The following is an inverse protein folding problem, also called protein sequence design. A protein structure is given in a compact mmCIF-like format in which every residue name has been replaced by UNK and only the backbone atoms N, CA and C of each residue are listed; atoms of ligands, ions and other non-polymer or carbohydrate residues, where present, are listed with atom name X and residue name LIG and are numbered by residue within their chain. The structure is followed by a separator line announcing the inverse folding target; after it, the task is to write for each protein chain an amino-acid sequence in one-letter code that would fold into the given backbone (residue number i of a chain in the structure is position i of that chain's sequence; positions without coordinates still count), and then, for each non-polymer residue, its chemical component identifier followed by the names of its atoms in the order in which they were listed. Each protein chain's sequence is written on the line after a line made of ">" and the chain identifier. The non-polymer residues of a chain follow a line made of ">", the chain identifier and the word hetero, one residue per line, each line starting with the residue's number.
data_IF_504222412895
#
_entry.id   IF_504222412895
#
_cell.length_a   1.000
_cell.length_b   1.000
_cell.length_c   1.000
_cell.angle_alpha   90.00
_cell.angle_beta   90.00
_cell.angle_gamma   90.00
#
_symmetry.space_group_name_H-M   'P 1'
#
loop_
_entity.id
_entity.type
_entity.pdbx_description
1 polymer ?
#
# COMPACT_ATOMS: atom_id res chain seq x y z
N UNK A 1 1.24 -5.93 -6.09
CA UNK A 1 -0.03 -6.38 -6.49
C UNK A 1 -0.98 -5.43 -7.43
N UNK A 2 -1.71 -6.14 -8.41
CA UNK A 2 -2.67 -4.81 -9.34
C UNK A 2 -3.92 -5.75 -9.16
N UNK A 3 -5.28 -4.94 -8.41
CA UNK A 3 -6.27 -5.38 -7.97
C UNK A 3 -7.35 -4.89 -8.94
N UNK A 4 -8.36 -5.39 -9.39
CA UNK A 4 -9.45 -4.69 -10.18
C UNK A 4 -10.29 -5.57 -10.30
N UNK A 5 -11.70 -4.79 -9.61
CA UNK A 5 -13.00 -4.93 -9.14
C UNK A 5 -13.94 -5.06 -10.37
N UNK A 6 -14.93 -5.30 -10.17
CA UNK A 6 -16.00 -5.65 -11.64
C UNK A 6 -16.28 -4.36 -12.03
N UNK A 7 -16.20 -3.22 -11.61
CA UNK A 7 -16.64 -1.86 -11.76
C UNK A 7 -15.92 -1.21 -12.20
N UNK A 8 -14.76 -1.83 -12.30
CA UNK A 8 -13.46 -0.96 -12.88
C UNK A 8 -12.56 -0.34 -12.26
N UNK A 9 -12.61 0.10 -11.16
CA UNK A 9 -11.72 0.54 -9.48
C UNK A 9 -10.62 -0.47 -9.88
N UNK A 10 -9.59 0.40 -10.34
CA UNK A 10 -8.06 -0.27 -9.92
C UNK A 10 -7.20 0.19 -8.92
N UNK A 11 -6.72 -0.45 -7.85
CA UNK A 11 -5.72 -0.59 -6.84
C UNK A 11 -4.36 -0.89 -6.97
N UNK A 12 -3.42 -0.51 -6.42
CA UNK A 12 -2.20 -1.51 -6.02
C UNK A 12 -1.61 -1.03 -5.11
N UNK A 13 -1.15 -2.74 -4.57
CA UNK A 13 -0.50 -2.69 -3.48
C UNK A 13 0.81 -3.34 -3.51
N UNK A 14 1.92 -2.63 -2.45
CA UNK A 14 2.79 -3.43 -2.24
C UNK A 14 2.47 -4.40 -0.91
N UNK A 15 3.57 -5.03 -0.37
CA UNK A 15 3.73 -6.14 0.43
C UNK A 15 4.41 -6.13 0.97
N UNK A 16 4.90 -6.03 2.75
CA UNK A 16 6.16 -5.73 2.86
C UNK A 16 6.13 -6.53 4.68
N UNK A 17 6.72 -7.20 5.04
CA UNK A 17 7.03 -7.51 6.62
C UNK A 17 6.94 -6.36 7.53
N UNK A 18 7.92 -5.63 7.21
CA UNK A 18 8.05 -4.11 7.79
C UNK A 18 9.16 -2.95 6.67
N UNK A 19 8.93 -2.31 6.95
CA UNK A 19 9.85 -1.00 6.48
C UNK A 19 10.10 -0.10 7.27
N UNK A 20 10.43 -0.49 8.52
CA UNK A 20 11.78 0.76 9.20
C UNK A 20 13.48 0.92 8.74
N UNK A 21 13.62 -0.18 8.16
CA UNK A 21 14.58 0.64 7.51
C UNK A 21 14.17 1.27 5.80
N UNK A 22 14.91 2.24 5.93
CA UNK A 22 14.70 3.38 4.84
C UNK A 22 14.98 3.26 3.55
N UNK A 23 15.85 1.90 3.29
CA UNK A 23 16.45 1.12 2.25
C UNK A 23 14.76 -0.13 1.71
N UNK A 24 14.33 -0.61 2.50
CA UNK A 24 13.16 -0.96 2.35
C UNK A 24 12.41 -0.12 1.53
N UNK A 25 12.11 0.64 2.34
CA UNK A 25 10.84 1.64 2.17
C UNK A 25 10.91 2.08 0.85
N UNK A 26 11.94 2.77 0.70
CA UNK A 26 12.64 2.61 -0.66
C UNK A 26 12.27 2.54 -1.96
N UNK A 27 12.41 0.74 -1.84
CA UNK A 27 12.46 -0.17 -2.43
C UNK A 27 10.92 -0.35 -2.68
N UNK A 28 10.40 -0.82 -1.63
CA UNK A 28 8.51 -0.52 -1.82
C UNK A 28 7.76 0.45 -2.42
N UNK A 29 8.21 1.72 -2.04
CA UNK A 29 7.96 2.58 -2.65
C UNK A 29 8.65 2.87 -4.56
N UNK A 30 9.47 2.59 -4.83
CA UNK A 30 9.91 2.57 -6.30
C UNK A 30 8.84 2.26 -6.92
N UNK A 31 8.59 1.59 -7.10
CA UNK A 31 7.13 0.75 -7.88
C UNK A 31 6.00 1.84 -8.58
N UNK A 32 5.60 2.42 -7.19
CA UNK A 32 4.70 3.28 -7.12
C UNK A 32 4.76 4.69 -8.04
N UNK A 33 5.96 5.01 -7.61
CA UNK A 33 6.80 6.67 -8.42
C UNK A 33 6.64 6.66 -9.73
N UNK A 34 6.69 5.32 -10.25
CA UNK A 34 6.55 5.13 -11.99
C UNK A 34 5.23 4.86 -12.29
N UNK A 35 4.33 4.52 -11.52
CA UNK A 35 2.85 4.86 -12.06
C UNK A 35 2.25 6.15 -12.13
N UNK A 36 1.82 6.27 -13.34
CA UNK A 36 1.59 8.39 -13.71
C UNK A 36 0.00 8.14 -13.68
N UNK A 37 -0.41 7.26 -13.10
CA UNK A 37 -2.38 7.24 -12.71
C UNK A 37 -2.37 7.98 -11.19
N UNK A 38 -3.34 8.41 -10.99
CA UNK A 38 -4.10 8.31 -9.72
C UNK A 38 -4.97 7.43 -8.87
N UNK A 39 -4.89 6.49 -9.50
CA UNK A 39 -5.56 5.04 -9.03
C UNK A 39 -4.74 4.68 -7.01
N UNK A 40 -5.75 4.29 -6.51
CA UNK A 40 -4.91 4.04 -5.10
C UNK A 40 -4.32 3.10 -5.10
N UNK A 41 -3.19 4.07 -4.16
CA UNK A 41 -1.96 2.81 -3.66
C UNK A 41 -1.39 2.59 -2.30
N UNK A 42 -1.42 1.69 -2.17
CA UNK A 42 -1.52 1.16 -0.62
C UNK A 42 -0.01 0.25 -0.30
N UNK A 43 0.96 0.20 0.72
CA UNK A 43 2.03 -0.10 1.05
C UNK A 43 1.25 -0.96 2.48
N UNK A 44 0.94 -2.50 2.36
CA UNK A 44 0.56 -3.33 3.36
C UNK A 44 2.08 -3.81 3.86
N UNK A 45 1.66 -3.00 5.62
CA UNK A 45 3.09 -3.94 6.62
C UNK A 45 2.98 -4.34 7.53
N UNK A 46 3.56 -5.33 8.43
CA UNK A 46 3.26 -5.96 9.99
C UNK A 46 3.72 -4.26 10.82
N UNK A 47 4.23 -3.21 10.43
CA UNK A 47 4.77 -2.40 10.97
C UNK A 47 3.13 -1.71 11.42
N UNK A 48 3.46 -1.45 13.36
CA UNK A 48 2.36 -0.53 14.14
C UNK A 48 2.28 0.55 13.38
N UNK A 49 3.54 1.19 13.23
CA UNK A 49 3.08 2.67 12.44
C UNK A 49 2.21 2.62 11.20
N UNK A 50 1.09 3.69 11.18
CA UNK A 50 0.15 3.97 10.24
C UNK A 50 0.88 5.53 9.07
N UNK A 51 0.75 5.65 8.10
CA UNK A 51 1.39 6.82 7.25
C UNK A 51 0.49 7.06 6.13
N UNK A 52 0.83 8.16 5.03
CA UNK A 52 1.23 8.74 3.87
C UNK A 52 2.16 9.32 3.43
N UNK A 53 2.64 8.34 2.27
CA UNK A 53 4.14 8.67 1.20
C UNK A 53 3.44 9.34 0.17
N UNK A 54 4.19 10.16 -0.46
CA UNK A 54 3.58 10.90 -1.51
C UNK A 54 2.13 10.40 -2.35
N UNK A 55 0.80 10.42 -1.21
CA UNK A 55 -0.20 9.70 -1.79
C UNK A 55 -0.38 8.25 -1.68
N UNK A 56 0.53 7.52 -1.41
CA UNK A 56 0.60 5.97 -0.84
C UNK A 56 -0.01 5.74 0.17
N UNK A 57 -0.88 5.10 0.83
CA UNK A 57 -1.18 4.91 2.14
C UNK A 57 -0.29 3.74 2.78
N UNK A 58 0.25 3.78 3.61
CA UNK A 58 1.11 2.84 5.00
C UNK A 58 0.18 2.68 5.64
N UNK A 59 -1.01 0.78 5.61
CA UNK A 59 -1.71 0.37 6.27
C UNK A 59 -1.05 -0.74 7.31
N UNK A 60 -1.24 -1.38 8.38
CA UNK A 60 -0.98 -2.53 9.10
C UNK A 60 -1.83 -3.68 8.46
N UNK A 61 -0.95 -4.62 8.18
CA UNK A 61 -2.02 -5.85 7.95
C UNK A 61 -2.92 -6.66 8.52
N UNK A 62 -2.79 -6.59 9.88
CA UNK A 62 -4.26 -6.52 10.63
C UNK A 62 -5.34 -5.72 10.14
N UNK A 63 -4.94 -4.21 10.59
CA UNK A 63 -6.04 -3.81 10.21
C UNK A 63 -6.98 -3.49 8.77
N UNK A 64 -5.68 -4.54 7.88
CA UNK A 64 -6.54 -4.19 6.67
C UNK A 64 -7.28 -5.48 6.33
N UNK A 65 -6.98 -6.55 6.93
CA UNK A 65 -7.41 -7.81 7.19
C UNK A 65 -9.06 -7.97 7.92
N UNK A 66 -8.91 -7.05 8.83
CA UNK A 66 -10.23 -6.83 9.95
C UNK A 66 -10.55 -6.02 9.81
N UNK A 67 -10.40 -5.12 8.10
CA UNK A 67 -11.75 -4.21 8.38
C UNK A 67 -13.07 -4.69 7.82
N UNK A 68 -13.70 -4.64 8.57
CA UNK A 68 -15.32 -4.60 8.23
C UNK A 68 -15.81 -3.09 7.63
N UNK A 69 -16.75 -3.40 6.25
CA UNK A 69 -17.46 -1.99 6.23
C UNK A 69 -18.73 -2.72 6.71
N UNK A 70 -18.54 -1.28 7.28
CA UNK A 70 -20.03 -1.03 8.17
C UNK A 70 -21.12 -0.60 7.19
#
# INVERSE_FOLDING_TARGET
>A
FVVRNNQGYTQYIQVAQTVQNATTLERELAPFDRIADHHEKLLITMDYDTGTYNGIKKINALDWLTKTEN
#
